data_IF_028061936159
#
_entry.id   IF_028061936159
#
_cell.length_a   1.000
_cell.length_b   1.000
_cell.length_c   1.000
_cell.angle_alpha   90.00
_cell.angle_beta   90.00
_cell.angle_gamma   90.00
#
_symmetry.space_group_name_H-M   'P 1'
#
loop_
_entity.id
_entity.type
_entity.pdbx_description
1 polymer ?
#
# COMPACT_ATOMS: atom_id res chain seq x y z
N UNK A 1 11.60 -17.55 -28.46
CA UNK A 1 10.81 -16.19 -27.50
C UNK A 1 11.91 -15.31 -28.37
N UNK A 2 10.91 -13.94 -29.23
CA UNK A 2 11.65 -13.42 -29.66
C UNK A 2 12.11 -11.71 -28.64
N UNK A 3 13.11 -11.61 -29.02
CA UNK A 3 14.07 -10.45 -28.23
C UNK A 3 13.59 -9.21 -27.73
N UNK A 4 12.41 -8.97 -28.45
CA UNK A 4 11.27 -7.66 -27.74
C UNK A 4 10.29 -8.18 -26.86
N UNK A 5 9.75 -9.31 -26.75
CA UNK A 5 9.13 -9.55 -25.47
C UNK A 5 10.27 -9.68 -23.87
N UNK A 6 11.20 -9.97 -24.19
CA UNK A 6 12.28 -9.98 -22.80
C UNK A 6 12.63 -8.76 -22.91
N UNK A 7 12.78 -7.85 -23.69
CA UNK A 7 12.90 -6.12 -23.49
C UNK A 7 11.58 -5.50 -22.66
N UNK A 8 10.45 -6.02 -23.26
CA UNK A 8 9.32 -5.43 -22.60
C UNK A 8 9.20 -5.65 -21.26
N UNK A 9 9.18 -6.99 -20.73
CA UNK A 9 9.29 -7.56 -19.42
C UNK A 9 10.51 -6.95 -18.18
N UNK A 10 11.48 -6.98 -19.09
CA UNK A 10 12.60 -6.20 -18.43
C UNK A 10 12.20 -4.83 -17.79
N UNK A 11 11.28 -4.09 -18.67
CA UNK A 11 11.43 -2.67 -18.41
C UNK A 11 9.96 -2.45 -17.47
N UNK A 12 9.23 -3.79 -17.10
CA UNK A 12 8.07 -3.72 -16.25
C UNK A 12 8.97 -3.58 -14.49
N UNK A 13 9.63 -5.08 -14.18
CA UNK A 13 10.29 -5.52 -13.04
C UNK A 13 10.78 -3.70 -12.77
N UNK A 14 12.11 -3.39 -13.33
CA UNK A 14 12.64 -1.90 -13.24
C UNK A 14 11.16 -1.09 -12.69
N UNK A 15 10.38 -0.56 -13.46
CA UNK A 15 9.09 0.24 -13.02
C UNK A 15 8.53 -0.25 -11.85
N UNK A 16 8.47 -1.12 -11.30
CA UNK A 16 7.64 -1.90 -10.30
C UNK A 16 8.99 -1.53 -8.99
N UNK A 17 10.00 -2.17 -9.18
CA UNK A 17 10.95 -1.74 -8.12
C UNK A 17 11.22 0.11 -7.80
N UNK A 18 11.43 0.20 -8.59
CA UNK A 18 11.45 2.15 -9.16
C UNK A 18 10.02 2.89 -8.28
N UNK A 19 8.80 1.99 -8.31
CA UNK A 19 7.57 2.49 -7.54
C UNK A 19 7.58 2.14 -5.86
N UNK A 20 7.79 0.49 -5.48
CA UNK A 20 8.41 0.20 -4.29
C UNK A 20 9.40 1.04 -3.79
N UNK A 21 9.81 1.56 -4.27
CA UNK A 21 11.50 2.08 -3.10
C UNK A 21 10.55 3.71 -2.96
N UNK A 22 9.57 4.14 -3.90
CA UNK A 22 8.71 4.98 -3.29
C UNK A 22 7.70 4.71 -2.23
N UNK A 23 7.46 3.87 -1.84
CA UNK A 23 6.34 3.20 -1.21
C UNK A 23 7.53 3.48 -0.18
N UNK A 24 8.08 2.53 0.02
CA UNK A 24 9.43 2.33 0.88
C UNK A 24 9.62 3.72 1.76
N UNK A 25 9.91 4.60 0.72
CA UNK A 25 10.55 5.76 1.39
C UNK A 25 9.51 6.91 2.00
N UNK A 26 8.00 6.49 1.64
CA UNK A 26 7.11 7.36 1.80
C UNK A 26 6.04 6.45 2.91
N UNK A 27 6.35 5.41 3.32
CA UNK A 27 5.71 5.15 4.75
C UNK A 27 5.93 5.31 5.56
N UNK A 28 7.83 5.90 5.61
CA UNK A 28 8.21 6.29 7.19
C UNK A 28 7.84 7.58 8.23
N UNK A 29 7.13 8.68 7.16
CA UNK A 29 6.19 9.65 7.42
C UNK A 29 5.35 9.53 7.97
N UNK A 30 4.08 8.15 7.92
CA UNK A 30 3.32 8.34 8.30
C UNK A 30 3.33 7.45 9.74
N UNK A 31 4.39 5.87 9.74
CA UNK A 31 4.62 5.54 10.77
C UNK A 31 5.43 6.26 11.99
N UNK A 32 6.11 7.73 11.45
CA UNK A 32 6.22 8.38 12.79
C UNK A 32 5.59 9.44 13.45
N UNK A 33 4.28 9.40 12.42
CA UNK A 33 3.14 10.38 13.20
C UNK A 33 2.21 9.35 13.58
N UNK A 34 2.19 8.03 13.72
CA UNK A 34 1.28 7.39 14.35
C UNK A 34 1.93 7.06 15.84
N UNK A 35 3.54 7.21 15.80
CA UNK A 35 4.08 6.73 16.91
C UNK A 35 4.40 8.15 17.54
N UNK A 36 4.16 9.30 17.09
CA UNK A 36 4.01 10.25 17.89
C UNK A 36 2.85 10.70 18.54
N UNK A 37 1.60 9.95 17.74
CA UNK A 37 0.16 10.25 18.37
C UNK A 37 0.38 9.24 19.32
N UNK A 38 0.33 8.01 19.45
CA UNK A 38 0.56 7.28 20.58
C UNK A 38 1.37 7.54 21.96
N UNK A 39 2.34 8.40 21.52
CA UNK A 39 3.24 9.05 22.84
C UNK A 39 1.85 9.83 23.53
N UNK A 40 1.74 10.57 22.92
CA UNK A 40 0.54 11.70 23.27
C UNK A 40 -0.81 10.99 23.56
N UNK A 41 -1.13 9.93 23.19
CA UNK A 41 -2.25 9.15 23.53
C UNK A 41 -2.60 8.60 25.06
N UNK A 42 -3.47 9.26 25.76
CA UNK A 42 -3.39 8.45 27.38
C UNK A 42 -4.74 7.63 27.39
N UNK A 43 -5.65 7.76 26.42
CA UNK A 43 -6.59 6.77 26.21
C UNK A 43 -6.91 5.31 25.64
N UNK A 44 -6.48 4.25 26.54
CA UNK A 44 -6.02 3.46 26.49
C UNK A 44 -6.53 1.88 25.24
N UNK A 45 -8.31 2.70 25.10
CA UNK A 45 -8.17 2.16 23.80
C UNK A 45 -8.08 2.83 22.43
N UNK A 46 -8.07 4.36 22.43
CA UNK A 46 -7.44 4.89 21.42
C UNK A 46 -5.95 4.51 21.28
N UNK A 47 -4.87 4.38 22.32
CA UNK A 47 -3.62 3.99 22.10
C UNK A 47 -3.61 2.79 21.10
N UNK A 48 -4.06 1.32 21.70
CA UNK A 48 -4.17 0.34 21.23
C UNK A 48 -4.37 0.38 19.75
N UNK A 49 -5.41 1.19 19.68
CA UNK A 49 -5.89 1.10 17.72
C UNK A 49 -4.29 1.95 16.89
N UNK A 50 -4.16 3.25 17.80
CA UNK A 50 -3.00 3.63 17.16
C UNK A 50 -1.79 2.53 17.15
N UNK A 51 -1.46 1.70 18.00
CA UNK A 51 -0.41 1.14 17.64
C UNK A 51 -0.43 -0.22 17.00
N UNK A 52 -1.58 -0.68 16.72
CA UNK A 52 -2.09 -1.37 15.80
C UNK A 52 -1.88 -0.87 14.44
N UNK A 53 -2.03 0.06 13.83
CA UNK A 53 -2.10 1.21 12.73
C UNK A 53 -0.16 1.18 12.87
N UNK A 54 0.23 1.54 13.07
CA UNK A 54 1.51 1.47 13.18
C UNK A 54 2.09 0.41 13.08
N UNK A 55 2.00 -0.76 13.62
CA UNK A 55 2.31 -2.14 13.29
C UNK A 55 1.92 -2.88 11.94
N UNK A 56 0.91 -2.58 11.96
CA UNK A 56 0.19 -2.94 9.92
C UNK A 56 1.45 -1.98 8.95
N UNK A 57 1.70 -0.35 9.52
CA UNK A 57 1.98 0.81 8.46
C UNK A 57 3.73 -0.43 8.34
N UNK A 58 4.16 -0.93 9.48
CA UNK A 58 5.91 -1.27 9.65
C UNK A 58 5.60 -2.83 9.17
N UNK A 59 4.44 -3.99 9.47
CA UNK A 59 4.26 -4.69 8.16
C UNK A 59 4.44 -4.69 7.12
N UNK A 60 3.92 -3.34 6.36
CA UNK A 60 3.67 -3.04 4.85
C UNK A 60 5.12 -2.68 4.37
N UNK A 61 6.04 -2.12 5.31
CA UNK A 61 7.76 -1.81 4.55
C UNK A 61 8.33 -2.81 4.76
N UNK A 62 8.33 -3.69 5.86
CA UNK A 62 8.61 -5.00 5.70
C UNK A 62 8.17 -6.36 4.09
N UNK A 63 7.22 -6.01 4.28
CA UNK A 63 6.65 -6.43 3.00
C UNK A 63 7.52 -6.32 1.76
N UNK A 64 7.22 -4.93 1.43
CA UNK A 64 7.76 -4.30 0.51
C UNK A 64 9.35 -4.27 0.26
N UNK A 65 9.83 -4.18 1.27
CA UNK A 65 11.17 -4.30 1.74
C UNK A 65 11.44 -5.72 0.55
N UNK A 66 10.54 -7.07 1.14
CA UNK A 66 11.25 -8.02 0.46
C UNK A 66 10.85 -8.49 -0.60
N UNK A 67 9.46 -7.68 -1.38
CA UNK A 67 9.26 -7.41 -2.66
C UNK A 67 10.39 -7.45 -3.85
N UNK A 68 11.19 -5.94 -2.79
CA UNK A 68 11.92 -5.52 -3.63
C UNK A 68 13.47 -6.27 -4.09
N UNK A 69 13.42 -7.10 -3.53
CA UNK A 69 14.42 -8.78 -2.92
C UNK A 69 13.85 -9.79 -4.12
N UNK A 70 12.96 -9.87 -4.09
CA UNK A 70 12.18 -11.27 -5.01
C UNK A 70 12.57 -10.31 -6.33
N UNK A 71 11.79 -9.25 -6.72
CA UNK A 71 12.30 -9.23 -8.00
C UNK A 71 13.46 -8.65 -8.63
N UNK A 72 14.56 -7.90 -7.58
CA UNK A 72 16.02 -7.83 -8.04
C UNK A 72 16.31 -9.61 -8.57
N UNK A 73 16.06 -10.50 -7.79
CA UNK A 73 16.02 -11.90 -8.06
C UNK A 73 15.45 -12.72 -9.20
N UNK A 74 14.58 -12.33 -9.18
CA UNK A 74 13.91 -12.57 -10.86
C UNK A 74 14.23 -11.84 -12.11
N UNK A 75 14.95 -10.55 -11.81
CA UNK A 75 15.73 -10.07 -12.89
C UNK A 75 17.21 -10.52 -12.97
N UNK A 76 18.01 -10.94 -11.88
CA UNK A 76 18.82 -11.73 -12.36
C UNK A 76 19.04 -13.03 -12.54
N UNK A 77 17.97 -13.34 -12.19
CA UNK A 77 17.97 -15.04 -13.03
C UNK A 77 17.50 -14.90 -14.12
N UNK A 78 17.04 -13.82 -14.53
CA UNK A 78 17.03 -13.65 -16.39
C UNK A 78 18.08 -13.12 -17.30
N UNK A 79 18.49 -12.16 -16.34
CA UNK A 79 19.28 -11.56 -17.14
C UNK A 79 21.10 -12.70 -16.84
N UNK A 80 20.93 -13.79 -15.82
CA UNK A 80 22.06 -14.72 -16.32
C UNK A 80 21.86 -16.10 -17.14
N UNK A 81 20.33 -15.95 -17.48
CA UNK A 81 20.05 -17.18 -18.64
C UNK A 81 19.36 -18.12 -17.42
N UNK A 82 19.17 -17.87 -16.75
CA UNK A 82 18.40 -19.02 -15.92
C UNK A 82 16.94 -19.34 -15.81
N UNK A 83 16.16 -19.89 -16.85
CA UNK A 83 14.77 -19.96 -16.83
C UNK A 83 14.21 -20.98 -15.95
N UNK A 84 14.79 -21.63 -14.73
CA UNK A 84 14.35 -22.90 -14.55
C UNK A 84 15.25 -24.18 -14.83
N UNK A 85 16.36 -24.78 -14.08
CA UNK A 85 16.99 -25.95 -14.42
C UNK A 85 16.77 -26.95 -13.61
N UNK A 86 16.82 -28.33 -14.07
CA UNK A 86 16.85 -29.51 -13.26
C UNK A 86 18.38 -29.90 -12.94
N UNK A 87 18.65 -30.47 -12.08
CA UNK A 87 20.21 -31.52 -11.94
C UNK A 87 20.03 -32.37 -13.15
N UNK A 88 21.29 -33.14 -13.40
CA UNK A 88 20.87 -34.49 -14.63
C UNK A 88 21.51 -35.48 -13.72
N UNK A 89 20.81 -36.27 -14.05
CA UNK A 89 20.86 -37.60 -14.03
C UNK A 89 22.47 -38.39 -14.70
N UNK A 90 23.30 -39.70 -14.46
CA UNK A 90 23.91 -40.12 -14.82
C UNK A 90 23.69 -40.27 -16.57
N UNK A 91 22.85 -40.33 -17.34
CA UNK A 91 22.65 -40.36 -18.71
C UNK A 91 22.35 -38.85 -19.04
N UNK A 92 22.50 -37.83 -18.82
CA UNK A 92 22.38 -36.28 -18.60
C UNK A 92 20.86 -36.23 -18.85
N UNK A 93 20.14 -36.74 -18.48
CA UNK A 93 18.31 -36.17 -18.26
C UNK A 93 18.12 -35.70 -17.31
N UNK A 94 16.78 -34.68 -17.22
CA UNK A 94 16.46 -34.13 -15.85
C UNK A 94 16.77 -35.24 -14.88
N UNK A 95 16.55 -34.32 -13.75
CA UNK A 95 16.50 -35.39 -12.52
C UNK A 95 15.60 -34.64 -11.42
N UNK A 96 14.52 -34.65 -11.74
CA UNK A 96 13.14 -34.07 -10.89
C UNK A 96 13.42 -34.40 -9.18
N UNK A 97 13.97 -35.87 -9.22
CA UNK A 97 14.07 -35.85 -7.21
C UNK A 97 14.72 -34.80 -6.74
N UNK A 98 15.81 -33.87 -7.42
CA UNK A 98 16.63 -32.90 -6.83
C UNK A 98 15.78 -31.90 -6.95
N UNK A 99 16.59 -30.77 -6.08
CA UNK A 99 15.90 -29.68 -6.21
C UNK A 99 16.48 -28.87 -7.42
N UNK A 100 15.68 -28.02 -7.88
CA UNK A 100 15.51 -27.44 -9.04
C UNK A 100 16.03 -25.80 -9.00
N UNK A 101 16.40 -24.95 -10.08
CA UNK A 101 16.91 -23.88 -9.71
C UNK A 101 15.75 -22.84 -9.94
N UNK A 102 15.35 -21.53 -9.16
CA UNK A 102 14.16 -21.09 -9.30
C UNK A 102 13.94 -20.72 -10.51
N UNK A 103 12.59 -20.24 -10.89
CA UNK A 103 12.01 -19.79 -12.05
C UNK A 103 11.88 -18.25 -11.76
N UNK A 104 11.85 -17.45 -12.83
CA UNK A 104 11.82 -16.04 -12.90
C UNK A 104 10.54 -15.56 -12.49
N UNK A 105 9.93 -16.68 -13.37
CA UNK A 105 7.78 -16.70 -12.90
C UNK A 105 7.65 -16.86 -11.48
N UNK A 106 8.50 -17.69 -11.04
CA UNK A 106 7.75 -18.42 -9.66
C UNK A 106 8.10 -17.61 -8.62
N UNK A 107 9.27 -16.79 -9.17
CA UNK A 107 9.53 -15.18 -8.05
C UNK A 107 8.40 -14.42 -8.54
N UNK A 108 7.93 -14.24 -9.40
CA UNK A 108 6.97 -12.85 -9.76
C UNK A 108 5.79 -13.36 -9.33
N UNK A 109 5.10 -14.50 -9.26
CA UNK A 109 4.05 -15.31 -8.56
C UNK A 109 4.11 -14.99 -6.88
N UNK A 110 5.30 -14.87 -6.43
CA UNK A 110 5.65 -14.71 -5.11
C UNK A 110 5.53 -13.10 -4.81
N UNK A 111 6.36 -12.49 -5.55
CA UNK A 111 6.30 -10.96 -5.77
C UNK A 111 4.95 -10.61 -5.55
N UNK A 112 4.22 -11.05 -6.44
CA UNK A 112 2.67 -10.46 -6.25
C UNK A 112 1.69 -11.13 -5.32
N UNK A 113 2.09 -12.34 -4.54
CA UNK A 113 1.34 -12.33 -3.54
C UNK A 113 1.78 -11.65 -2.15
N UNK A 114 3.31 -11.45 -2.31
CA UNK A 114 3.72 -10.07 -0.58
C UNK A 114 3.10 -9.04 -1.29
N UNK A 115 2.59 -8.14 -2.85
CA UNK A 115 2.35 -6.83 -3.01
C UNK A 115 0.75 -6.99 -2.53
N UNK A 116 0.16 -8.20 -2.77
CA UNK A 116 -1.21 -8.26 -2.09
C UNK A 116 -1.26 -8.47 -0.59
N UNK A 117 -0.67 -9.04 0.28
CA UNK A 117 -0.32 -8.95 1.98
C UNK A 117 -0.13 -7.64 2.37
N UNK A 118 0.91 -6.57 1.40
CA UNK A 118 0.81 -5.38 2.10
C UNK A 118 -0.49 -4.32 1.31
N UNK A 119 -0.86 -4.53 1.01
CA UNK A 119 -2.33 -4.39 0.70
C UNK A 119 -3.23 -4.52 1.64
N UNK A 120 -2.93 -5.69 1.74
CA UNK A 120 -4.29 -6.19 2.83
C UNK A 120 -3.95 -5.69 4.99
N UNK A 121 -2.05 -5.14 4.52
CA UNK A 121 -1.85 -4.81 5.84
C UNK A 121 -2.26 -3.45 6.04
N UNK A 122 -1.77 -3.01 4.56
CA UNK A 122 -2.34 -1.28 4.72
C UNK A 122 -3.94 -1.04 5.25
N UNK A 123 -4.53 -2.63 4.57
CA UNK A 123 -6.26 -2.20 4.76
C UNK A 123 -6.33 -2.53 6.36
N UNK A 124 -6.11 -3.47 6.82
CA UNK A 124 -5.89 -3.27 8.14
C UNK A 124 -5.80 -2.35 8.84
N UNK A 125 -4.40 -1.56 8.37
CA UNK A 125 -4.65 -0.12 9.43
C UNK A 125 -5.32 1.11 9.32
N UNK A 126 -5.82 0.54 8.42
CA UNK A 126 -7.14 1.75 8.00
C UNK A 126 -8.32 1.53 7.77
N UNK A 127 -8.76 -0.04 8.76
CA UNK A 127 -9.69 -0.48 8.73
C UNK A 127 -10.72 0.25 10.15
N UNK A 128 -11.80 0.59 10.09
CA UNK A 128 -12.52 1.72 11.03
C UNK A 128 -13.08 0.47 11.87
N UNK A 129 -12.31 0.87 13.09
CA UNK A 129 -12.99 0.39 14.80
C UNK A 129 -14.52 0.87 15.11
N UNK A 130 -15.38 0.33 15.19
CA UNK A 130 -16.91 0.47 16.06
C UNK A 130 -16.64 1.91 16.86
N UNK A 131 -15.26 1.83 17.96
CA UNK A 131 -15.03 2.91 19.20
C UNK A 131 -14.47 4.04 18.89
N UNK A 132 -13.15 4.12 17.58
CA UNK A 132 -12.39 5.37 16.79
C UNK A 132 -12.51 5.37 15.61
N UNK A 133 -14.26 5.55 14.55
CA UNK A 133 -13.87 5.35 13.34
C UNK A 133 -13.21 6.43 12.57
N UNK A 134 -13.29 7.82 13.26
CA UNK A 134 -12.20 8.44 13.17
C UNK A 134 -10.42 8.43 12.63
N UNK A 135 -10.51 7.51 13.70
CA UNK A 135 -8.91 6.89 12.99
C UNK A 135 -8.48 6.41 11.85
N UNK A 136 -9.04 5.92 11.15
CA UNK A 136 -9.35 5.36 9.96
C UNK A 136 -8.76 6.09 8.76
N UNK A 137 -8.00 6.96 9.04
CA UNK A 137 -7.80 8.53 8.10
C UNK A 137 -6.35 8.21 7.93
N UNK A 138 -5.29 8.97 7.19
CA UNK A 138 -3.86 8.95 7.38
C UNK A 138 -3.50 10.19 8.24
N UNK A 139 -2.05 10.62 8.40
CA UNK A 139 -1.28 11.69 9.44
C UNK A 139 -0.97 12.12 8.30
N UNK A 140 -0.59 11.33 7.42
CA UNK A 140 0.71 12.05 6.30
C UNK A 140 -0.47 12.32 5.21
N UNK A 141 -1.24 12.42 4.84
CA UNK A 141 -2.09 11.91 3.39
C UNK A 141 -1.80 12.05 2.18
N UNK A 142 -0.68 13.10 2.15
CA UNK A 142 0.39 13.46 1.33
C UNK A 142 1.16 12.16 0.54
N UNK A 143 1.94 11.55 1.61
CA UNK A 143 2.34 11.01 1.66
C UNK A 143 1.94 9.02 1.56
N UNK A 144 1.14 8.78 2.14
CA UNK A 144 -0.30 7.72 1.65
C UNK A 144 -0.55 7.41 0.49
N UNK A 145 -0.37 8.78 0.26
CA UNK A 145 -1.36 8.74 -1.50
C UNK A 145 -0.49 8.04 -2.16
N UNK A 146 0.97 8.62 -2.12
CA UNK A 146 1.76 8.37 -2.83
C UNK A 146 2.14 6.74 -3.03
N UNK A 147 2.48 5.92 -1.69
CA UNK A 147 2.07 4.55 -0.94
C UNK A 147 1.03 4.20 -1.68
N UNK A 148 -0.04 4.18 -1.73
CA UNK A 148 -0.73 3.56 -2.72
C UNK A 148 -1.35 3.52 -4.16
N UNK A 149 -0.79 5.17 -4.65
CA UNK A 149 -0.81 4.65 -5.98
C UNK A 149 0.12 4.10 -6.59
N UNK A 150 1.77 4.08 -5.42
CA UNK A 150 2.86 3.34 -6.39
C UNK A 150 2.66 1.89 -5.80
N UNK A 151 2.22 1.60 -5.01
CA UNK A 151 1.92 -0.15 -4.76
C UNK A 151 0.73 -0.67 -5.83
N UNK A 152 -0.08 0.64 -6.07
CA UNK A 152 -1.02 -0.49 -7.37
C UNK A 152 -0.23 0.05 -8.99
N UNK A 153 0.24 0.56 -8.97
CA UNK A 153 1.53 0.46 -9.69
C UNK A 153 2.79 -0.14 -10.26
N UNK A 154 3.42 -0.73 -9.15
CA UNK A 154 4.15 -1.48 -9.26
C UNK A 154 3.42 -3.04 -9.38
N UNK A 155 2.26 -3.31 -8.57
CA UNK A 155 1.45 -4.47 -8.61
C UNK A 155 0.94 -4.47 -10.12
N UNK A 156 0.41 -3.71 -11.06
CA UNK A 156 0.28 -3.53 -12.36
C UNK A 156 1.30 -3.81 -13.04
N UNK A 157 2.30 -3.51 -13.28
CA UNK A 157 3.76 -3.83 -13.42
C UNK A 157 4.45 -5.24 -13.76
N UNK A 158 3.77 -6.14 -12.27
CA UNK A 158 4.42 -7.12 -12.33
C UNK A 158 3.17 -8.12 -12.50
N UNK A 159 2.21 -7.85 -12.78
CA UNK A 159 1.51 -8.50 -13.09
C UNK A 159 1.20 -8.95 -14.80
N UNK A 160 1.13 -7.49 -15.33
CA UNK A 160 1.87 -7.49 -16.44
C UNK A 160 2.81 -7.85 -17.35
N UNK A 161 3.62 -8.17 -16.78
CA UNK A 161 4.55 -9.08 -17.06
C UNK A 161 4.69 -10.23 -16.69
N UNK A 162 4.38 -10.91 -15.37
CA UNK A 162 3.65 -12.50 -15.19
C UNK A 162 2.27 -13.03 -16.32
N UNK A 163 1.42 -12.09 -16.76
CA UNK A 163 0.80 -12.25 -17.81
C UNK A 163 1.20 -12.54 -19.17
N UNK A 164 2.51 -12.31 -19.30
CA UNK A 164 3.30 -12.95 -20.65
C UNK A 164 3.26 -14.59 -20.29
N UNK A 165 3.66 -15.15 -19.37
CA UNK A 165 3.96 -16.40 -18.84
C UNK A 165 2.33 -17.38 -18.67
N UNK A 166 1.62 -16.77 -18.27
CA UNK A 166 0.31 -17.40 -17.73
C UNK A 166 -0.90 -16.23 -17.55
N UNK A 167 -1.39 -15.89 -17.87
CA UNK A 167 -2.88 -15.15 -18.67
C UNK A 167 -3.98 -14.99 -17.72
N UNK A 168 -4.20 -16.14 -16.98
CA UNK A 168 -4.98 -16.39 -15.90
C UNK A 168 -4.80 -15.37 -14.14
N UNK A 169 -3.62 -15.20 -14.47
CA UNK A 169 -2.93 -14.32 -12.90
C UNK A 169 -4.09 -12.98 -13.36
N UNK A 170 -4.43 -12.43 -14.31
CA UNK A 170 -4.50 -11.14 -14.10
C UNK A 170 -6.36 -11.04 -13.47
N UNK A 171 -7.04 -11.94 -13.20
CA UNK A 171 -8.09 -11.95 -12.64
C UNK A 171 -8.02 -11.89 -10.98
N UNK A 172 -6.57 -12.54 -10.50
CA UNK A 172 -6.37 -12.79 -8.94
C UNK A 172 -6.10 -11.68 -8.30
N UNK A 173 -5.61 -10.63 -9.27
CA UNK A 173 -5.33 -9.65 -7.79
C UNK A 173 -5.86 -8.01 -8.41
N UNK A 174 -6.85 -8.03 -10.00
CA UNK A 174 -8.27 -6.81 -9.62
C UNK A 174 -8.51 -6.27 -8.06
N UNK A 175 -9.10 -7.32 -7.46
CA UNK A 175 -9.63 -7.55 -6.03
C UNK A 175 -8.36 -6.24 -5.15
N UNK A 176 -7.15 -6.82 -5.39
CA UNK A 176 -6.39 -6.02 -4.39
C UNK A 176 -6.02 -4.46 -4.88
N UNK A 177 -6.05 -4.33 -6.44
CA UNK A 177 -6.17 -2.85 -7.12
C UNK A 177 -7.34 -2.17 -6.68
N UNK A 178 -8.54 -2.69 -6.57
CA UNK A 178 -9.69 -2.41 -5.80
C UNK A 178 -9.50 -1.86 -4.66
N UNK A 179 -8.32 -2.66 -3.62
CA UNK A 179 -8.72 -2.61 -2.67
C UNK A 179 -7.97 -0.94 -2.68
N UNK A 180 -6.65 -0.55 -2.96
CA UNK A 180 -5.58 0.06 -2.69
C UNK A 180 -6.45 1.60 -3.26
N UNK A 181 -7.37 1.62 -4.49
CA UNK A 181 -7.41 2.46 -5.10
C UNK A 181 -8.99 2.66 -3.56
N UNK A 182 -9.67 1.92 -3.09
CA UNK A 182 -10.86 2.75 -1.93
C UNK A 182 -9.81 2.92 -1.16
N UNK A 183 -8.96 2.69 -0.38
CA UNK A 183 -8.39 2.59 0.60
C UNK A 183 -7.46 4.06 0.35
N UNK A 184 -7.10 4.65 -1.27
CA UNK A 184 -6.50 5.85 -1.30
C UNK A 184 -7.97 7.07 -0.98
N UNK A 185 -8.74 7.02 -2.06
CA UNK A 185 -9.82 7.70 -1.55
C UNK A 185 -10.33 8.02 -0.29
N UNK A 186 -10.73 7.03 0.66
CA UNK A 186 -11.07 7.07 1.60
C UNK A 186 -9.61 7.55 2.77
N UNK A 187 -8.31 7.24 3.04
CA UNK A 187 -7.39 7.20 3.87
C UNK A 187 -7.28 8.44 3.27
N UNK A 188 -6.90 9.14 2.52
CA UNK A 188 -6.03 9.92 1.84
C UNK A 188 -6.63 11.14 1.60
N UNK A 189 -8.29 11.24 1.95
CA UNK A 189 -9.03 12.53 2.26
C UNK A 189 -8.06 13.67 3.35
N UNK A 190 -7.59 14.48 2.47
CA UNK A 190 -7.60 15.62 2.87
C UNK A 190 -8.86 17.02 3.18
N UNK A 191 -9.36 16.71 4.47
CA UNK A 191 -10.38 17.55 4.84
C UNK A 191 -9.61 18.98 4.27
N UNK A 192 -10.13 19.87 3.90
CA UNK A 192 -9.55 20.99 4.07
C UNK A 192 -9.24 21.42 5.26
N UNK A 193 -8.03 21.88 4.87
CA UNK A 193 -7.29 22.79 5.95
C UNK A 193 -8.13 23.62 6.58
N UNK A 194 -8.77 23.62 7.89
CA UNK A 194 -9.74 24.76 8.47
C UNK A 194 -9.13 25.65 8.43
N UNK A 195 -8.74 26.64 6.95
CA UNK A 195 -7.90 27.35 6.42
C UNK A 195 -8.55 28.62 7.49
N UNK A 196 -7.59 28.80 8.54
CA UNK A 196 -7.80 30.01 9.64
C UNK A 196 -9.84 29.92 9.46
N UNK A 197 -9.83 28.90 10.73
CA UNK A 197 -11.37 29.07 11.29
C UNK A 197 -11.37 30.24 11.29
N UNK A 198 -13.01 31.08 10.95
CA UNK A 198 -13.47 32.28 11.46
C UNK A 198 -12.77 32.66 12.96
N UNK A 199 -12.44 33.64 13.05
CA UNK A 199 -11.60 34.49 14.21
C UNK A 199 -13.35 34.44 14.93
N UNK A 200 -13.53 34.00 16.38
CA UNK A 200 -13.98 34.25 17.06
C UNK A 200 -15.22 35.80 17.04
N UNK A 201 -14.56 36.83 16.79
CA UNK A 201 -14.93 37.67 16.26
C UNK A 201 -15.64 37.60 15.00
N UNK A 202 -15.28 37.03 13.59
CA UNK A 202 -16.30 36.11 12.76
C UNK A 202 -16.96 35.40 13.32
N UNK A 203 -16.98 35.01 13.59
CA UNK A 203 -17.87 33.94 13.93
C UNK A 203 -19.04 34.75 14.68
N UNK A 204 -18.95 35.70 15.51
CA UNK A 204 -20.04 36.61 16.70
C UNK A 204 -20.52 37.32 15.55
N UNK A 205 -20.00 38.16 14.46
CA UNK A 205 -20.13 38.81 13.71
C UNK A 205 -21.31 38.09 12.50
N UNK A 206 -20.94 36.56 12.04
CA UNK A 206 -21.59 36.22 11.38
C UNK A 206 -23.31 35.92 12.14
N UNK A 207 -23.11 35.52 13.18
CA UNK A 207 -23.94 34.80 14.17
C UNK A 207 -25.15 36.19 14.24
N UNK A 208 -24.85 37.43 14.33
CA UNK A 208 -24.77 38.57 14.82
C UNK A 208 -26.07 38.90 13.49
N UNK A 209 -25.44 39.05 12.20
CA UNK A 209 -26.00 38.90 10.99
C UNK A 209 -26.97 38.44 10.74
N UNK A 210 -26.63 36.90 10.74
CA UNK A 210 -28.35 35.99 10.00
C UNK A 210 -28.36 35.08 11.97
N UNK A 211 -29.46 35.48 12.28
CA UNK A 211 -29.93 34.50 13.02
C UNK A 211 -29.79 33.15 13.03
N UNK A 212 -30.39 32.61 11.67
CA UNK A 212 -30.33 31.15 11.17
C UNK A 212 -29.00 30.49 11.74
N UNK A 213 -27.99 31.05 11.58
CA UNK A 213 -26.99 30.74 11.55
C UNK A 213 -26.95 30.01 13.50
N UNK A 214 -27.24 31.19 13.83
CA UNK A 214 -27.21 31.23 15.55
C UNK A 214 -27.86 29.73 15.58
N UNK A 215 -28.77 29.23 15.03
CA UNK A 215 -29.72 28.51 15.34
C UNK A 215 -29.20 26.58 14.46
N UNK A 216 -28.73 26.85 13.67
CA UNK A 216 -27.71 25.85 13.46
C UNK A 216 -26.51 25.48 13.61
N UNK A 217 -26.09 26.48 14.61
CA UNK A 217 -25.15 26.29 15.76
C UNK A 217 -25.11 25.50 16.62
N UNK A 218 -26.51 25.98 17.25
CA UNK A 218 -27.07 25.31 18.38
C UNK A 218 -27.35 24.04 17.89
N UNK A 219 -28.14 23.39 16.98
CA UNK A 219 -28.81 22.34 16.79
C UNK A 219 -27.00 21.19 16.47
N UNK A 220 -26.04 21.91 15.78
CA UNK A 220 -24.94 20.83 15.45
C UNK A 220 -24.24 20.53 16.76
N UNK A 221 -24.52 21.41 18.09
CA UNK A 221 -24.02 21.55 19.26
C UNK A 221 -24.77 20.55 20.14
N UNK A 222 -26.63 19.99 19.88
CA UNK A 222 -26.99 19.64 20.17
C UNK A 222 -27.01 18.57 20.01
N UNK A 223 -26.66 17.94 18.70
CA UNK A 223 -26.64 16.90 17.64
C UNK A 223 -25.30 15.84 18.79
N UNK A 224 -24.39 16.82 18.93
CA UNK A 224 -22.88 15.98 19.63
C UNK A 224 -22.91 15.86 21.10
N UNK A 225 -23.90 15.70 21.59
CA UNK A 225 -23.97 15.75 23.20
C UNK A 225 -24.83 14.59 23.58
#
# INVERSE_FOLDING_TARGET
MTPQQDASAEDHIRSAVTDLVRVFENLGAEHQALTAEEAKTSAKERRGTVVRMAEDIAQTARTVSSTIMELATARGLRDLGVPHQFAKDGEGRDYSPLLTLPAPSDTLYDAVTYLSEAAAALGRAYEPTKKNPGLAVARCPGHMKVVFTSLGTALRAVCADLATNDAEVAQDYAATQALLARLEDRVCRTVPAQGAGLSAEEVAAAIRADPAVARAAADALAESA
#
